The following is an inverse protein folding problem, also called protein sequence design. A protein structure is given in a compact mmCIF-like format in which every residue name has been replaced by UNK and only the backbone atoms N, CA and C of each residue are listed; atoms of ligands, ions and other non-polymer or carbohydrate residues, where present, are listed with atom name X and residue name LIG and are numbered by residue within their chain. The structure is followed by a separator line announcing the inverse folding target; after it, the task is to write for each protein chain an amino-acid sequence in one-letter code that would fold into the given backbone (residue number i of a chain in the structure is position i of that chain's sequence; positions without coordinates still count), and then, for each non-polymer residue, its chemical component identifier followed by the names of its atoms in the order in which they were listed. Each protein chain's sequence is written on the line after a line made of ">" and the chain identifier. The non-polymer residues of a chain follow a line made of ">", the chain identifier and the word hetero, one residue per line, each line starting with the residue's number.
data_IF_326077430362
#
_entry.id   IF_326077430362
#
_cell.length_a   1.000
_cell.length_b   1.000
_cell.length_c   1.000
_cell.angle_alpha   90.00
_cell.angle_beta   90.00
_cell.angle_gamma   90.00
#
_symmetry.space_group_name_H-M   'P 1'
#
loop_
_entity.id
_entity.type
_entity.pdbx_description
1 polymer ?
#
# COMPACT_ATOMS: atom_id res chain seq x y z
N UNK A 1 -1.24 -3.77 -6.84
CA UNK A 1 -1.86 -4.33 -6.51
C UNK A 1 -2.26 -5.19 -5.74
N UNK A 2 -3.13 -5.97 -6.71
CA UNK A 2 -2.95 -7.27 -6.67
C UNK A 2 -2.17 -8.36 -6.48
N UNK A 3 -0.85 -8.43 -6.93
CA UNK A 3 0.08 -8.76 -6.27
C UNK A 3 0.71 -8.67 -4.95
N UNK A 4 0.43 -7.52 -4.43
CA UNK A 4 0.74 -7.36 -3.69
C UNK A 4 -0.55 -8.45 -1.77
N UNK A 5 -1.72 -8.31 -2.29
CA UNK A 5 -2.47 -8.89 -1.71
C UNK A 5 -2.01 -10.22 -1.67
N UNK A 6 -1.74 -10.97 -3.02
CA UNK A 6 -1.24 -12.80 -3.31
C UNK A 6 0.13 -12.81 -2.30
N UNK A 7 1.22 -11.96 -2.11
CA UNK A 7 2.36 -11.98 -1.81
C UNK A 7 1.86 -11.78 -0.39
N UNK A 8 1.31 -11.28 0.12
CA UNK A 8 1.05 -10.93 1.42
C UNK A 8 0.11 -12.27 2.35
N UNK A 9 -0.63 -12.48 1.65
CA UNK A 9 -1.57 -13.52 1.91
C UNK A 9 -0.39 -15.58 1.70
N UNK A 10 0.44 -14.91 0.68
CA UNK A 10 1.66 -16.43 1.11
C UNK A 10 2.49 -15.91 2.46
N UNK A 11 2.62 -14.73 2.02
CA UNK A 11 3.82 -14.49 3.58
C UNK A 11 3.04 -15.27 4.70
N UNK A 12 1.57 -14.71 5.18
CA UNK A 12 1.16 -15.34 6.26
C UNK A 12 0.79 -16.63 6.15
N UNK A 13 0.47 -17.15 5.15
CA UNK A 13 0.47 -18.39 5.06
C UNK A 13 1.46 -19.33 5.77
N UNK A 14 2.13 -19.06 4.79
CA UNK A 14 4.15 -19.14 5.33
C UNK A 14 4.40 -19.40 6.86
N UNK A 15 3.87 -18.29 7.26
CA UNK A 15 4.37 -17.80 8.30
C UNK A 15 3.33 -18.85 9.57
N UNK A 16 2.28 -19.20 9.10
CA UNK A 16 1.51 -20.30 10.03
C UNK A 16 2.20 -21.76 9.93
N UNK A 17 2.57 -21.79 8.64
CA UNK A 17 3.13 -23.28 8.47
C UNK A 17 4.55 -23.25 9.34
N UNK A 18 5.02 -22.22 9.36
CA UNK A 18 6.80 -22.24 10.26
C UNK A 18 6.39 -21.94 11.31
N UNK A 19 5.38 -21.90 12.23
CA UNK A 19 5.11 -22.14 13.33
C UNK A 19 4.19 -23.13 13.54
N UNK A 20 3.58 -24.61 12.67
CA UNK A 20 3.06 -26.03 13.34
C UNK A 20 4.82 -27.00 12.99
N UNK A 21 5.60 -25.93 11.69
CA UNK A 21 6.66 -27.08 11.79
C UNK A 21 7.87 -26.62 13.15
N UNK A 22 7.26 -25.80 14.11
CA UNK A 22 7.95 -25.48 15.16
C UNK A 22 9.27 -24.54 14.44
N UNK A 23 9.56 -23.81 13.32
CA UNK A 23 10.38 -23.38 13.03
C UNK A 23 10.54 -22.08 13.02
N UNK A 24 11.55 -20.67 13.18
CA UNK A 24 11.05 -19.46 13.49
C UNK A 24 10.82 -18.94 12.27
N UNK A 25 9.66 -17.89 12.50
CA UNK A 25 8.95 -17.63 10.92
C UNK A 25 9.49 -16.11 10.73
N UNK A 26 10.44 -15.41 11.90
CA UNK A 26 11.30 -14.12 11.23
C UNK A 26 12.13 -14.17 10.04
N UNK A 27 12.60 -15.01 9.85
CA UNK A 27 13.17 -14.92 8.43
C UNK A 27 12.26 -14.77 7.20
N UNK A 28 11.14 -14.88 7.55
CA UNK A 28 9.65 -14.59 6.24
C UNK A 28 9.91 -12.96 6.47
N UNK A 29 9.56 -12.75 7.82
CA UNK A 29 9.24 -11.60 7.91
C UNK A 29 10.63 -9.74 7.16
N UNK A 30 11.98 -10.51 7.15
CA UNK A 30 13.14 -10.14 6.51
C UNK A 30 12.39 -10.14 4.78
N UNK A 31 11.86 -11.06 3.99
CA UNK A 31 11.50 -11.47 2.99
C UNK A 31 10.44 -10.40 2.50
N UNK A 32 9.43 -10.64 3.44
CA UNK A 32 8.29 -10.00 3.38
C UNK A 32 8.43 -8.35 3.33
N UNK A 33 9.43 -7.80 4.36
CA UNK A 33 9.83 -6.35 4.21
C UNK A 33 10.40 -6.14 2.88
N UNK A 34 10.99 -6.98 1.88
CA UNK A 34 11.71 -6.51 0.74
C UNK A 34 11.12 -6.45 -0.25
N UNK A 35 9.99 -7.53 -0.34
CA UNK A 35 8.90 -7.58 -1.29
C UNK A 35 7.82 -6.48 -1.22
N UNK A 36 7.36 -6.35 0.06
CA UNK A 36 6.36 -4.99 0.34
C UNK A 36 7.23 -4.11 -0.11
N UNK A 37 8.47 -3.26 0.31
CA UNK A 37 8.64 -2.18 -0.56
C UNK A 37 8.81 -2.32 -2.12
N UNK A 38 9.52 -3.65 -2.69
CA UNK A 38 9.77 -3.60 -4.15
C UNK A 38 7.64 -3.36 -4.93
N UNK A 39 7.12 -4.42 -4.26
CA UNK A 39 5.40 -4.49 -4.68
C UNK A 39 4.95 -2.82 -4.95
N UNK A 40 5.16 -1.98 -3.64
CA UNK A 40 4.48 -1.37 -3.64
C UNK A 40 5.12 0.22 -4.47
N UNK A 41 6.38 -0.02 -4.18
CA UNK A 41 7.40 1.01 -4.80
C UNK A 41 6.73 0.48 -6.83
N UNK A 42 6.33 -0.21 -7.33
CA UNK A 42 5.93 -0.58 -8.34
C UNK A 42 4.55 -0.07 -8.59
N UNK A 43 3.56 -0.56 -7.59
CA UNK A 43 2.27 0.30 -7.84
C UNK A 43 2.40 1.84 -7.54
N UNK A 44 3.35 2.51 -6.74
CA UNK A 44 3.13 3.88 -6.70
C UNK A 44 3.98 4.39 -7.78
N UNK A 45 4.84 3.80 -8.57
CA UNK A 45 5.24 4.35 -10.09
C UNK A 45 4.05 4.49 -11.09
N UNK A 46 3.08 3.57 -10.89
CA UNK A 46 2.26 3.63 -12.14
C UNK A 46 1.13 4.87 -11.61
N UNK A 47 1.03 5.53 -10.73
CA UNK A 47 0.54 6.47 -9.80
C UNK A 47 0.83 7.82 -10.46
N UNK A 48 2.48 7.92 -10.11
CA UNK A 48 2.94 9.00 -10.51
C UNK A 48 3.30 9.67 -11.69
N UNK A 49 3.34 11.05 -12.27
CA UNK A 49 3.59 11.34 -13.25
C UNK A 49 4.70 10.91 -14.33
N UNK A 50 4.69 10.92 -15.31
CA UNK A 50 5.38 10.42 -16.74
C UNK A 50 7.21 10.71 -16.23
N UNK A 51 6.61 12.31 -16.09
CA UNK A 51 8.14 12.97 -15.78
C UNK A 51 7.98 14.07 -14.61
N UNK A 52 7.96 13.33 -13.70
CA UNK A 52 8.40 13.78 -12.14
C UNK A 52 9.44 13.13 -12.06
N UNK A 53 10.03 13.26 -10.77
CA UNK A 53 11.73 13.22 -9.84
C UNK A 53 11.75 11.73 -9.88
N UNK A 54 10.42 11.26 -9.25
CA UNK A 54 10.11 10.11 -8.52
C UNK A 54 10.63 9.18 -9.87
N UNK A 55 10.09 9.03 -10.90
CA UNK A 55 10.36 8.08 -12.10
C UNK A 55 11.56 8.26 -12.93
N UNK A 56 12.00 9.34 -12.93
CA UNK A 56 13.56 9.68 -13.08
C UNK A 56 14.16 8.48 -12.71
N UNK A 57 14.33 8.85 -11.39
CA UNK A 57 15.05 7.99 -10.27
C UNK A 57 14.69 7.07 -9.23
N UNK A 58 13.65 6.30 -10.48
CA UNK A 58 12.98 5.27 -9.66
C UNK A 58 13.92 4.19 -9.19
N UNK A 59 14.57 3.69 -10.69
CA UNK A 59 15.11 2.37 -10.86
C UNK A 59 16.36 2.77 -9.53
N UNK A 60 17.27 3.40 -9.65
CA UNK A 60 18.06 3.81 -8.67
C UNK A 60 17.85 4.00 -7.32
N UNK A 61 16.35 4.44 -7.02
CA UNK A 61 15.63 4.61 -5.55
C UNK A 61 15.21 2.87 -5.15
N UNK A 62 14.61 2.08 -5.75
CA UNK A 62 14.32 0.91 -5.97
C UNK A 62 15.90 0.15 -5.61
N UNK A 63 16.54 0.10 -6.51
CA UNK A 63 17.74 -0.63 -6.14
C UNK A 63 18.54 -0.58 -4.61
N UNK A 64 18.93 0.71 -4.55
CA UNK A 64 19.22 1.14 -3.74
C UNK A 64 18.94 0.50 -2.37
N UNK A 65 17.35 1.18 -1.88
CA UNK A 65 17.02 0.88 -0.82
C UNK A 65 16.81 -0.98 -0.75
N UNK A 66 16.23 -1.33 -1.57
CA UNK A 66 16.46 -2.88 -1.60
C UNK A 66 17.59 -3.81 -1.06
N UNK A 67 19.24 -3.15 -1.76
CA UNK A 67 20.43 -3.27 -1.12
C UNK A 67 20.62 -2.80 0.33
N UNK A 68 20.27 -1.88 0.88
CA UNK A 68 19.97 -1.52 2.06
C UNK A 68 19.17 -2.33 2.87
N UNK A 69 18.32 -2.66 2.59
CA UNK A 69 17.27 -4.04 3.02
C UNK A 69 17.99 -5.26 3.53
N UNK A 70 18.93 -5.64 2.20
CA UNK A 70 19.78 -7.22 2.30
C UNK A 70 20.89 -6.80 3.09
N UNK A 71 21.57 -5.38 3.09
CA UNK A 71 22.88 -5.26 3.95
C UNK A 71 22.90 -5.15 5.36
N UNK A 72 21.45 -4.48 5.62
CA UNK A 72 20.54 -4.53 7.01
C UNK A 72 20.79 -5.96 7.58
N UNK A 73 20.05 -6.60 7.04
CA UNK A 73 19.90 -8.21 7.45
C UNK A 73 21.53 -8.61 7.38
N UNK A 74 22.44 -8.94 6.65
CA UNK A 74 23.35 -9.40 7.14
C UNK A 74 24.57 -8.43 7.43
N UNK A 75 24.75 -7.35 8.14
CA UNK A 75 25.33 -6.60 8.84
C UNK A 75 24.95 -6.30 10.10
N UNK A 76 23.80 -6.44 10.33
CA UNK A 76 22.68 -5.32 11.16
C UNK A 76 22.35 -6.13 12.32
N UNK A 77 20.97 -6.53 11.32
CA UNK A 77 20.25 -7.66 12.43
C UNK A 77 19.78 -8.64 11.98
N UNK A 78 20.41 -9.85 12.70
CA UNK A 78 20.09 -11.03 11.90
C UNK A 78 19.19 -11.48 11.45
N UNK A 79 18.66 -12.15 9.98
CA UNK A 79 17.61 -12.92 9.63
C UNK A 79 16.71 -13.75 10.58
N UNK A 80 17.42 -14.24 11.81
CA UNK A 80 16.46 -15.05 12.76
C UNK A 80 16.07 -13.50 13.78
N UNK A 81 16.66 -12.52 14.08
CA UNK A 81 16.09 -11.63 14.86
C UNK A 81 14.84 -10.70 14.33
N UNK A 82 14.15 -9.61 14.71
CA UNK A 82 13.14 -8.79 14.20
C UNK A 82 13.58 -7.49 13.51
N UNK A 83 12.99 -7.55 12.21
CA UNK A 83 13.70 -6.40 10.97
C UNK A 83 13.19 -5.30 11.78
N UNK A 84 13.25 -5.07 12.35
CA UNK A 84 12.77 -3.36 13.29
C UNK A 84 13.35 -2.11 11.82
N UNK A 85 14.80 -2.29 11.82
CA UNK A 85 15.18 -1.40 10.70
C UNK A 85 15.10 -0.76 10.20
N UNK A 86 15.11 -1.59 9.09
CA UNK A 86 14.48 -2.43 7.73
C UNK A 86 12.86 -1.98 7.56
N UNK A 87 12.18 -2.55 8.55
CA UNK A 87 10.97 -2.29 8.25
C UNK A 87 10.48 -0.64 8.41
N UNK A 88 10.77 -0.15 9.50
CA UNK A 88 10.84 1.28 10.14
C UNK A 88 11.06 2.23 8.45
N UNK A 89 12.56 1.95 7.70
CA UNK A 89 12.62 2.68 6.54
C UNK A 89 11.67 2.20 5.30
N UNK A 90 11.31 1.25 5.31
CA UNK A 90 10.15 0.69 4.01
C UNK A 90 8.57 1.79 4.32
N UNK A 91 8.46 1.28 5.76
CA UNK A 91 7.02 2.31 6.01
C UNK A 91 7.34 3.84 5.99
N UNK A 92 8.42 4.39 6.35
CA UNK A 92 8.32 5.72 6.14
C UNK A 92 8.40 6.17 4.85
N UNK A 93 9.29 5.49 3.94
CA UNK A 93 9.38 5.56 2.56
C UNK A 93 7.89 5.75 1.85
N UNK A 94 7.18 4.53 2.29
CA UNK A 94 5.72 4.27 1.74
C UNK A 94 4.80 5.52 2.48
N UNK A 95 4.65 5.66 3.33
CA UNK A 95 4.14 6.99 4.11
C UNK A 95 4.34 8.21 3.23
N UNK A 96 5.40 8.41 2.39
CA UNK A 96 5.96 9.41 1.91
C UNK A 96 5.45 9.81 0.33
N UNK A 97 5.46 8.16 -0.37
CA UNK A 97 5.08 7.87 -1.44
C UNK A 97 3.22 8.01 -1.38
N UNK A 98 2.34 7.95 -0.56
CA UNK A 98 1.20 7.88 -0.04
C UNK A 98 1.06 9.84 0.06
N UNK A 99 1.61 10.09 0.51
CA UNK A 99 1.48 11.62 1.23
C UNK A 99 1.93 12.61 -0.33
N UNK A 100 3.14 12.30 -1.04
CA UNK A 100 3.16 12.93 -2.25
C UNK A 100 2.34 12.57 -3.34
N UNK A 101 1.75 11.21 -3.43
CA UNK A 101 0.63 10.99 -4.20
C UNK A 101 -1.04 11.83 -3.59
N UNK A 102 -1.30 11.67 -2.32
CA UNK A 102 -2.25 12.29 -1.83
C UNK A 102 -2.23 14.35 -2.23
N UNK A 103 -1.06 14.57 -2.55
CA UNK A 103 -1.31 16.15 -3.09
C UNK A 103 -1.55 16.12 -4.49
N UNK A 104 -0.87 15.14 -5.16
CA UNK A 104 -0.91 14.79 -6.74
C UNK A 104 -2.26 14.05 -7.00
N UNK A 105 -3.02 14.27 -5.95
CA UNK A 105 -4.45 13.96 -6.57
C UNK A 105 -5.26 15.26 -7.35
N UNK A 106 -5.85 15.24 -8.70
CA UNK A 106 -6.83 16.41 -9.39
C UNK A 106 -8.06 16.48 -8.32
N UNK A 107 -8.45 17.45 -8.03
CA UNK A 107 -9.86 17.55 -7.11
C UNK A 107 -10.50 16.72 -7.53
N UNK A 108 -11.58 16.34 -7.15
CA UNK A 108 -12.90 15.92 -7.36
C UNK A 108 -13.71 16.33 -8.35
N UNK A 109 -13.99 16.22 -8.97
CA UNK A 109 -15.35 17.32 -9.95
C UNK A 109 -16.52 17.32 -10.16
N UNK A 110 -16.93 16.67 -8.30
CA UNK A 110 -17.71 16.72 -7.76
C UNK A 110 -18.47 18.23 -7.45
N UNK A 111 -17.73 19.37 -6.93
CA UNK A 111 -18.29 20.85 -6.98
C UNK A 111 -17.90 21.63 -7.42
N UNK A 112 -18.00 20.86 -9.21
CA UNK A 112 -18.14 22.20 -10.45
C UNK A 112 -19.35 21.85 -11.49
N UNK A 113 -19.75 20.75 -11.12
CA UNK A 113 -21.30 20.40 -11.78
C UNK A 113 -22.45 20.93 -11.94
N UNK A 114 -22.76 21.53 -10.72
CA UNK A 114 -24.40 22.44 -10.65
C UNK A 114 -24.10 23.74 -11.11
N UNK A 115 -23.11 24.07 -12.15
CA UNK A 115 -23.16 25.14 -12.94
C UNK A 115 -23.02 25.61 -14.48
N UNK A 116 -22.43 23.99 -15.04
CA UNK A 116 -22.27 23.87 -16.39
C UNK A 116 -23.17 23.43 -17.06
N UNK A 117 -24.17 22.93 -16.97
CA UNK A 117 -25.31 21.55 -17.86
C UNK A 117 -26.17 23.21 -18.11
N UNK A 118 -26.05 24.44 -18.03
CA UNK A 118 -26.98 25.75 -19.02
C UNK A 118 -26.00 25.61 -20.27
N UNK A 119 -24.75 24.93 -20.44
CA UNK A 119 -23.74 26.04 -21.36
C UNK A 119 -23.45 24.80 -22.70
N UNK A 120 -23.95 23.75 -23.15
CA UNK A 120 -23.42 22.71 -23.83
C UNK A 120 -24.90 22.27 -24.52
N UNK A 121 -23.68 22.74 -26.14
CA UNK A 121 -24.83 22.66 -27.24
C UNK A 121 -25.40 20.57 -27.42
N UNK A 122 -26.74 20.56 -27.90
CA UNK A 122 -26.88 19.18 -28.17
C UNK A 122 -26.68 17.91 -29.08
N UNK A 123 -24.69 18.47 -28.93
CA UNK A 123 -24.16 17.38 -30.00
C UNK A 123 -23.68 15.85 -29.31
N UNK A 124 -24.54 15.76 -28.07
CA UNK A 124 -24.07 14.79 -27.22
C UNK A 124 -24.79 13.51 -27.26
N UNK A 125 -23.62 12.21 -27.83
CA UNK A 125 -24.48 11.46 -27.39
C UNK A 125 -22.67 10.33 -27.81
N UNK A 126 -22.29 9.69 -26.67
CA UNK A 126 -22.64 8.95 -25.80
C UNK A 126 -21.10 8.96 -24.74
N UNK A 127 -20.98 10.32 -23.79
CA UNK A 127 -19.90 10.51 -22.76
C UNK A 127 -19.98 9.94 -21.71
N UNK A 128 -21.42 9.32 -21.22
CA UNK A 128 -21.51 9.01 -20.42
C UNK A 128 -21.09 7.71 -19.30
N UNK A 129 -20.31 6.38 -20.24
CA UNK A 129 -19.73 5.49 -19.95
C UNK A 129 -18.70 5.92 -19.63
N UNK A 130 -17.74 6.68 -20.38
CA UNK A 130 -15.60 6.91 -19.90
C UNK A 130 -16.16 7.96 -18.74
N UNK A 131 -16.89 8.66 -18.68
CA UNK A 131 -16.85 10.01 -17.49
C UNK A 131 -16.86 9.34 -16.17
N UNK A 132 -18.00 8.00 -15.91
CA UNK A 132 -17.95 7.35 -14.85
C UNK A 132 -17.18 6.64 -14.79
N UNK A 133 -16.40 6.43 -15.76
CA UNK A 133 -15.38 4.77 -15.13
C UNK A 133 -14.22 6.08 -14.68
N UNK A 134 -13.59 7.05 -15.37
CA UNK A 134 -12.33 7.92 -14.81
C UNK A 134 -12.83 7.91 -13.69
N UNK A 135 -14.08 8.65 -12.97
CA UNK A 135 -14.86 8.92 -11.57
C UNK A 135 -14.37 7.84 -10.63
N UNK A 136 -14.81 6.76 -10.95
CA UNK A 136 -15.12 5.35 -10.23
C UNK A 136 -13.24 4.98 -9.68
N UNK A 137 -12.35 4.75 -10.91
CA UNK A 137 -10.95 4.73 -11.23
C UNK A 137 -10.51 5.82 -9.89
N UNK A 138 -10.19 7.44 -9.96
CA UNK A 138 -9.99 8.06 -9.03
C UNK A 138 -10.44 7.73 -7.55
N UNK A 139 -11.59 6.97 -7.50
CA UNK A 139 -12.16 6.92 -5.82
C UNK A 139 -11.08 5.86 -5.44
N UNK A 140 -11.28 4.65 -6.36
CA UNK A 140 -10.47 3.52 -5.70
C UNK A 140 -8.89 3.59 -5.29
N UNK A 141 -8.58 4.37 -6.55
CA UNK A 141 -6.85 4.58 -6.19
C UNK A 141 -6.64 5.61 -4.89
N UNK A 142 -7.84 6.53 -4.89
CA UNK A 142 -7.61 7.51 -3.45
C UNK A 142 -8.29 6.57 -1.91
N UNK A 143 -8.85 5.79 -2.01
CA UNK A 143 -9.47 4.57 -0.87
C UNK A 143 -7.85 3.87 -0.83
N UNK A 144 -7.44 3.08 -1.50
CA UNK A 144 -6.32 2.70 -1.48
C UNK A 144 -5.11 3.15 -0.68
N UNK A 145 -5.52 4.46 -1.42
CA UNK A 145 -3.81 5.31 -0.84
C UNK A 145 -4.26 5.79 0.45
N UNK A 146 -5.49 5.78 0.75
CA UNK A 146 -5.65 6.33 2.25
C UNK A 146 -5.40 4.90 2.88
N UNK A 147 -5.86 3.75 2.74
CA UNK A 147 -5.48 2.75 3.24
C UNK A 147 -4.02 2.54 3.50
N UNK A 148 -3.29 2.34 2.61
CA UNK A 148 -1.77 2.63 2.63
C UNK A 148 -1.37 3.44 3.90
N UNK A 149 -1.80 5.01 3.98
CA UNK A 149 -1.06 5.78 5.07
C UNK A 149 -1.61 5.33 6.43
N UNK A 150 -2.70 5.22 6.24
CA UNK A 150 -3.22 4.81 7.81
C UNK A 150 -2.23 3.51 8.04
N UNK A 151 -2.88 2.44 7.34
CA UNK A 151 -1.15 1.43 7.86
C UNK A 151 -0.12 1.35 8.21
N UNK A 152 0.45 2.27 7.50
CA UNK A 152 1.96 2.23 7.76
C UNK A 152 2.12 3.35 8.73
N UNK A 153 1.56 4.64 8.79
CA UNK A 153 1.36 5.78 9.90
C UNK A 153 1.12 4.74 11.22
N UNK A 154 0.23 3.92 11.38
CA UNK A 154 -0.47 3.14 12.80
C UNK A 154 0.65 2.39 13.23
N UNK A 155 1.23 1.79 12.29
CA UNK A 155 2.24 0.35 12.33
C UNK A 155 3.90 0.80 12.22
N UNK A 156 3.93 2.34 12.44
CA UNK A 156 5.26 2.89 12.44
C UNK A 156 5.70 2.63 13.93
N UNK A 157 4.93 3.17 14.66
CA UNK A 157 5.61 3.26 16.40
C UNK A 157 5.60 1.38 16.79
N UNK A 158 4.97 0.25 15.94
CA UNK A 158 5.70 -0.58 16.83
C UNK A 158 6.51 -1.11 16.45
N UNK A 159 7.11 -0.59 14.63
CA UNK A 159 8.00 -1.39 14.56
C UNK A 159 9.48 -0.78 14.67
N UNK A 160 9.39 0.96 14.68
CA UNK A 160 10.08 1.55 15.49
C UNK A 160 10.59 1.50 16.93
N UNK A 161 9.44 1.06 17.64
CA UNK A 161 10.10 0.56 19.06
C UNK A 161 9.58 -0.44 19.54
N UNK A 162 9.65 -1.40 18.44
CA UNK A 162 9.95 -3.23 18.94
C UNK A 162 11.06 -3.64 19.58
N UNK A 163 12.24 -3.29 19.62
CA UNK A 163 13.26 -3.71 20.17
C UNK A 163 12.89 -3.53 22.18
N UNK A 164 12.28 -2.31 22.59
CA UNK A 164 11.60 -1.75 23.56
C UNK A 164 10.54 -2.74 24.33
N UNK A 165 10.06 -2.95 23.09
CA UNK A 165 8.56 -3.45 23.83
C UNK A 165 8.34 -5.32 24.22
N UNK A 166 9.73 -5.92 23.31
CA UNK A 166 9.97 -7.18 23.17
C UNK A 166 10.30 -7.70 24.39
N UNK A 167 10.71 -6.64 25.55
CA UNK A 167 11.05 -6.98 27.07
C UNK A 167 9.94 -6.73 28.04
N UNK A 168 8.35 -6.69 27.61
CA UNK A 168 7.01 -6.39 28.24
C UNK A 168 6.33 -7.16 27.73
N UNK A 169 6.11 -8.23 28.15
CA UNK A 169 4.65 -9.05 26.99
C UNK A 169 3.53 -8.78 27.19
N UNK A 170 2.94 -7.87 28.02
CA UNK A 170 1.64 -7.47 27.76
C UNK A 170 1.60 -6.34 27.09
N UNK A 171 2.33 -5.25 27.14
CA UNK A 171 1.93 -4.34 26.07
C UNK A 171 2.84 -4.69 24.69
N UNK A 172 3.50 -5.45 24.55
CA UNK A 172 4.08 -6.27 23.03
C UNK A 172 2.81 -6.97 22.53
N UNK A 173 1.57 -8.13 23.62
CA UNK A 173 0.20 -8.50 22.72
C UNK A 173 -0.33 -6.90 22.27
N UNK A 174 -0.66 -6.09 23.08
CA UNK A 174 -1.76 -5.05 22.54
C UNK A 174 -1.16 -4.50 21.72
N UNK A 175 -0.13 -3.96 21.27
CA UNK A 175 0.42 -3.76 19.66
C UNK A 175 0.23 -4.37 18.59
N UNK A 176 0.64 -5.83 19.09
CA UNK A 176 0.19 -6.94 17.77
C UNK A 176 -1.33 -6.54 17.42
N UNK A 177 -2.39 -7.03 18.57
CA UNK A 177 -3.48 -7.05 18.33
C UNK A 177 -3.66 -5.44 17.27
N UNK A 178 -3.42 -4.34 17.86
CA UNK A 178 -3.46 -3.16 17.14
C UNK A 178 -3.27 -3.13 16.11
N UNK A 179 -1.94 -3.57 15.61
CA UNK A 179 -1.21 -3.89 14.28
C UNK A 179 -1.98 -4.71 13.30
N UNK A 180 -2.29 -6.08 14.26
CA UNK A 180 -3.48 -6.70 13.48
C UNK A 180 -4.80 -6.39 12.56
N UNK A 181 -5.53 -5.47 13.76
CA UNK A 181 -6.68 -5.17 13.42
C UNK A 181 -6.38 -3.48 12.29
N UNK A 182 -5.54 -3.15 12.43
CA UNK A 182 -5.04 -2.11 11.21
C UNK A 182 -5.15 -3.07 9.84
N UNK A 183 -4.19 -3.92 9.76
CA UNK A 183 -3.87 -5.15 8.86
C UNK A 183 -5.05 -4.95 8.08
N UNK A 184 -5.93 -5.79 9.19
CA UNK A 184 -7.06 -6.09 8.85
C UNK A 184 -7.97 -5.09 7.82
N UNK A 185 -8.42 -3.95 8.34
CA UNK A 185 -8.88 -2.57 7.90
C UNK A 185 -7.98 -2.36 6.54
N UNK A 186 -6.72 -2.54 6.80
CA UNK A 186 -6.34 -2.40 5.16
C UNK A 186 -6.49 -3.43 4.37
N UNK A 187 -6.47 -4.53 4.32
CA UNK A 187 -6.65 -5.66 3.51
C UNK A 187 -8.30 -5.09 2.83
N UNK A 188 -9.28 -4.79 4.01
CA UNK A 188 -10.62 -4.60 3.32
C UNK A 188 -10.88 -3.31 2.67
N UNK A 189 -10.05 -2.35 3.32
CA UNK A 189 -10.36 -0.81 1.86
C UNK A 189 -10.01 -1.30 0.39
N UNK A 190 -8.67 -1.70 0.42
CA UNK A 190 -8.08 -2.06 -0.78
C UNK A 190 -8.91 -2.84 -1.35
N UNK A 191 -9.20 -4.38 -1.25
CA UNK A 191 -9.84 -5.19 -1.32
C UNK A 191 -11.56 -4.62 -2.05
N UNK A 192 -11.98 -3.12 -1.38
CA UNK A 192 -12.98 -2.89 -1.87
C UNK A 192 -12.92 -1.82 -2.58
N UNK A 193 -11.71 -1.25 -3.06
CA UNK A 193 -11.06 -0.28 -3.67
C UNK A 193 -11.04 -0.73 -5.38
N UNK A 194 -10.41 -2.36 -5.39
CA UNK A 194 -10.49 -3.05 -6.53
C UNK A 194 -11.69 -3.56 -6.61
N UNK A 195 -12.44 -4.02 -5.97
CA UNK A 195 -13.65 -4.76 -6.03
C UNK A 195 -14.37 -3.80 -6.63
N UNK A 196 -14.45 -2.33 -6.33
CA UNK A 196 -15.42 -1.28 -7.62
C UNK A 196 -14.46 -1.27 -9.03
N UNK A 197 -13.70 -1.25 -8.84
CA UNK A 197 -13.25 -1.19 -10.74
C UNK A 197 -13.38 -2.67 -10.96
N UNK A 198 -13.36 -3.83 -10.75
CA UNK A 198 -13.56 -4.79 -11.34
C UNK A 198 -14.72 -5.43 -11.76
N UNK A 199 -15.91 -4.92 -10.74
CA UNK A 199 -17.72 -5.52 -10.58
C UNK A 199 -18.47 -4.39 -11.96
N UNK A 200 -18.04 -2.95 -11.97
CA UNK A 200 -18.86 -2.18 -12.58
C UNK A 200 -18.84 -2.75 -14.03
N UNK A 201 -19.56 -3.28 -14.80
CA UNK A 201 -19.08 -3.31 -16.24
C UNK A 201 -20.59 -2.06 -16.39
N UNK A 202 -20.18 -1.74 -17.57
CA UNK A 202 -21.20 -0.91 -17.87
C UNK A 202 -22.47 -1.30 -18.75
N UNK A 203 -23.85 -0.80 -18.43
CA UNK A 203 -24.94 -1.56 -18.73
C UNK A 203 -24.54 -1.73 -19.91
N UNK A 204 -24.62 -2.70 -20.97
CA UNK A 204 -24.85 -2.75 -22.28
C UNK A 204 -26.50 -2.75 -22.55
N UNK A 205 -26.43 -1.36 -22.84
CA UNK A 205 -28.07 -0.83 -23.49
C UNK A 205 -28.22 -1.51 -24.20
N UNK A 206 -28.83 -2.91 -24.58
CA UNK A 206 -29.48 -3.44 -25.98
C UNK A 206 -30.37 -2.49 -25.98
#
# INVERSE_FOLDING_TARGET
>A
MGYFLLFNWLTEAGARVAIYLSSNNLPLLHFYTLGEFVLLSFFYRTLFPQHGFFRKYFVVILTTVSLLIVLNTIFLQSIYAFNSYAKTLVQIILIIYAIVYFFHLPEAPSFQKSESWYRAPLDQMNPGGMSNFRKHEGWSLRLINSAVLIYYCGSLFIFMFSNVFIQKSVIYHSFWIFNALLNFLFQVLVLLGLWRVAFRRPKLSF
#
